data_IF_058321068799
#
_entry.id   IF_058321068799
#
_cell.length_a   1.000
_cell.length_b   1.000
_cell.length_c   1.000
_cell.angle_alpha   90.00
_cell.angle_beta   90.00
_cell.angle_gamma   90.00
#
_symmetry.space_group_name_H-M   'P 1'
#
loop_
_entity.id
_entity.type
_entity.pdbx_description
1 polymer ?
#
# COMPACT_ATOMS: atom_id res chain seq x y z
N UNK A 1 7.15 20.31 10.07
CA UNK A 1 7.80 19.12 11.06
C UNK A 1 6.48 17.90 11.14
N UNK A 2 7.23 16.51 10.72
CA UNK A 2 6.58 15.59 10.81
C UNK A 2 5.59 15.28 12.39
N UNK A 3 4.53 15.29 12.40
CA UNK A 3 3.81 15.01 13.31
C UNK A 3 4.02 13.85 14.57
N UNK A 4 4.84 12.77 14.52
CA UNK A 4 4.84 11.56 14.52
C UNK A 4 6.46 10.95 14.45
N UNK A 5 6.84 10.53 15.70
CA UNK A 5 7.98 9.94 15.55
C UNK A 5 8.00 8.86 14.78
N UNK A 6 9.40 8.03 13.71
CA UNK A 6 9.28 6.92 13.07
C UNK A 6 8.39 6.01 14.05
N UNK A 7 8.76 6.04 14.90
CA UNK A 7 8.28 4.52 15.56
C UNK A 7 6.99 4.77 16.35
N UNK A 8 6.34 5.69 17.17
CA UNK A 8 4.79 6.11 16.94
C UNK A 8 4.11 6.20 15.62
N UNK A 9 4.36 6.32 14.28
CA UNK A 9 3.89 6.45 13.18
C UNK A 9 3.95 4.70 12.98
N UNK A 10 5.02 4.27 12.76
CA UNK A 10 4.70 2.83 12.57
C UNK A 10 3.73 1.96 13.54
N UNK A 11 3.20 2.27 14.60
CA UNK A 11 2.80 1.62 15.85
C UNK A 11 1.33 2.15 15.53
N UNK A 12 0.88 2.99 15.14
CA UNK A 12 -0.41 3.79 15.04
C UNK A 12 -0.98 3.00 13.19
N UNK A 13 0.06 2.59 12.48
CA UNK A 13 -0.04 1.72 10.83
C UNK A 13 -0.67 0.51 11.57
N UNK A 14 0.33 0.01 12.48
CA UNK A 14 0.33 -1.96 13.24
C UNK A 14 -1.58 -2.08 13.75
N UNK A 15 -1.72 -0.61 14.02
CA UNK A 15 -3.12 -1.06 15.17
C UNK A 15 -4.59 -0.94 14.35
N UNK A 16 -4.36 -1.11 13.00
CA UNK A 16 -5.54 -0.57 12.16
C UNK A 16 -5.22 -1.51 10.53
N UNK A 17 -6.13 -1.37 9.81
CA UNK A 17 -6.53 -1.75 8.53
C UNK A 17 -5.71 -0.16 7.57
N UNK A 18 -4.69 -0.29 6.53
CA UNK A 18 -3.76 0.92 5.66
C UNK A 18 -5.22 0.71 4.36
N UNK A 19 -5.35 2.07 4.07
CA UNK A 19 -5.86 3.13 2.54
C UNK A 19 -4.74 2.96 1.86
N UNK A 20 -5.02 2.73 0.69
CA UNK A 20 -3.89 2.50 -0.53
C UNK A 20 -4.81 3.41 -1.46
N UNK A 21 -5.26 4.53 -1.77
CA UNK A 21 -6.14 5.25 -3.00
C UNK A 21 -5.43 5.37 -3.93
N UNK A 22 -6.51 5.34 -4.83
CA UNK A 22 -6.31 5.08 -6.49
C UNK A 22 -5.95 6.87 -6.50
N UNK A 23 -4.74 6.79 -7.65
CA UNK A 23 -5.26 8.49 -8.67
C UNK A 23 -5.84 8.58 -9.05
N UNK A 24 -6.63 9.64 -9.51
CA UNK A 24 -7.65 10.13 -10.26
C UNK A 24 -6.81 10.71 -11.02
N UNK A 25 -7.45 10.41 -12.56
CA UNK A 25 -6.99 10.59 -13.36
C UNK A 25 -8.29 11.67 -14.66
N UNK A 26 -8.24 12.59 -15.54
CA UNK A 26 -9.11 12.35 -16.31
C UNK A 26 -8.76 11.72 -17.60
N UNK A 27 -9.90 11.85 -18.82
CA UNK A 27 -9.88 11.41 -19.84
C UNK A 27 -7.92 11.40 -20.82
N UNK A 28 -7.37 12.77 -20.38
CA UNK A 28 -6.39 12.86 -20.90
C UNK A 28 -4.94 12.48 -20.69
N UNK A 29 -5.65 11.18 -19.13
CA UNK A 29 -4.47 10.78 -18.39
C UNK A 29 -4.12 11.82 -17.33
N UNK A 30 -4.36 12.93 -17.44
CA UNK A 30 -3.58 13.94 -16.21
C UNK A 30 -4.50 13.82 -15.19
N UNK A 31 -3.43 14.08 -14.19
CA UNK A 31 -4.09 13.97 -12.46
C UNK A 31 -5.48 15.00 -11.95
N UNK A 32 -6.23 14.15 -12.10
CA UNK A 32 -7.18 15.41 -11.52
C UNK A 32 -7.44 15.42 -10.08
N UNK A 33 -6.74 16.67 -9.34
CA UNK A 33 -6.60 16.49 -8.21
C UNK A 33 -7.97 16.95 -7.20
N UNK A 34 -9.23 17.70 -8.33
CA UNK A 34 -10.36 17.69 -7.11
C UNK A 34 -10.83 16.78 -7.07
N UNK A 35 -10.66 15.93 -7.72
CA UNK A 35 -11.61 14.45 -7.94
C UNK A 35 -10.93 13.78 -6.58
N UNK A 36 -9.34 13.23 -6.77
CA UNK A 36 -8.70 13.11 -5.44
C UNK A 36 -8.69 13.34 -4.33
N UNK A 37 -9.17 14.37 -4.18
CA UNK A 37 -9.22 15.59 -2.66
C UNK A 37 -10.67 14.77 -2.70
N UNK A 38 -12.08 14.90 -3.11
CA UNK A 38 -12.96 14.43 -2.80
C UNK A 38 -13.34 13.14 -2.62
N UNK A 39 -12.48 12.13 -3.23
CA UNK A 39 -11.99 10.68 -2.64
C UNK A 39 -11.54 10.44 -1.29
N UNK A 40 -10.40 11.75 -1.13
CA UNK A 40 -10.18 11.21 0.49
C UNK A 40 -11.04 11.74 1.33
N UNK A 41 -11.43 12.90 0.96
CA UNK A 41 -12.39 13.58 2.17
C UNK A 41 -13.49 12.03 2.15
N UNK A 42 -14.21 11.66 1.48
CA UNK A 42 -14.60 10.15 1.66
C UNK A 42 -14.26 9.53 2.38
N UNK A 43 -12.90 8.90 1.90
CA UNK A 43 -12.41 7.86 2.86
C UNK A 43 -12.15 8.28 4.15
N UNK A 44 -11.91 10.01 4.60
CA UNK A 44 -11.64 9.96 5.63
C UNK A 44 -12.25 9.95 7.11
N UNK A 45 -13.83 9.86 6.49
CA UNK A 45 -14.86 8.87 7.60
C UNK A 45 -14.46 8.07 7.94
N UNK A 46 -13.76 7.06 7.36
CA UNK A 46 -13.77 6.04 7.72
C UNK A 46 -12.30 5.55 9.06
N UNK A 47 -12.63 4.35 9.78
CA UNK A 47 -10.99 4.01 10.63
C UNK A 47 -10.35 3.37 10.55
N UNK A 48 -9.18 4.09 9.34
CA UNK A 48 -8.03 3.59 9.09
C UNK A 48 -7.06 3.86 9.86
N UNK A 49 -5.77 3.35 9.72
CA UNK A 49 -4.70 3.59 10.85
C UNK A 49 -3.40 4.41 9.70
N UNK A 50 -3.65 4.53 8.66
CA UNK A 50 -2.65 5.26 7.89
C UNK A 50 -3.29 5.05 6.64
N UNK A 51 -3.10 6.33 5.85
CA UNK A 51 -2.86 6.18 4.08
C UNK A 51 -1.56 6.66 3.31
N UNK A 52 -1.99 5.77 2.16
CA UNK A 52 -0.74 5.90 1.59
C UNK A 52 -0.98 5.86 0.30
N UNK A 53 -0.12 7.25 0.04
CA UNK A 53 -0.54 8.30 -1.05
C UNK A 53 0.21 7.65 -2.73
N UNK A 54 -0.22 7.63 -3.54
CA UNK A 54 0.54 7.33 -4.79
C UNK A 54 1.67 6.11 -4.49
N UNK A 55 1.14 5.28 -3.95
CA UNK A 55 1.57 4.01 -3.78
C UNK A 55 1.78 2.97 -5.16
N UNK A 56 1.25 1.36 -4.72
CA UNK A 56 1.13 0.52 -6.13
C UNK A 56 -0.02 0.79 -6.84
N UNK A 57 -1.09 1.19 -5.64
CA UNK A 57 -2.48 0.81 -6.31
C UNK A 57 -3.03 2.23 -6.89
N UNK A 58 -1.77 3.40 -6.05
CA UNK A 58 -1.98 4.91 -6.71
C UNK A 58 -1.19 4.85 -8.33
N UNK A 59 -0.77 3.70 -8.77
CA UNK A 59 -0.72 4.21 -10.10
C UNK A 59 0.92 4.82 -10.04
N UNK A 60 2.23 4.50 -8.72
CA UNK A 60 3.56 4.89 -8.37
C UNK A 60 4.31 4.68 -9.76
N UNK A 61 4.07 3.86 -10.74
CA UNK A 61 4.79 3.01 -11.23
C UNK A 61 4.68 3.96 -13.26
N UNK A 62 3.32 4.63 -12.83
CA UNK A 62 2.88 5.88 -14.11
C UNK A 62 3.21 7.03 -13.71
N UNK A 63 3.63 7.54 -13.04
CA UNK A 63 3.68 8.74 -12.08
C UNK A 63 4.91 9.41 -12.72
N UNK A 64 4.87 10.67 -12.68
CA UNK A 64 6.36 11.44 -12.70
C UNK A 64 6.40 11.67 -11.34
N UNK A 65 8.03 12.61 -11.25
CA UNK A 65 8.27 13.39 -9.90
C UNK A 65 7.51 14.19 -9.57
N UNK A 66 7.10 15.22 -10.60
CA UNK A 66 6.11 16.45 -10.05
C UNK A 66 4.56 15.80 -9.79
N UNK A 67 4.11 14.88 -10.13
CA UNK A 67 3.31 14.09 -9.87
C UNK A 67 3.12 13.41 -8.63
N UNK A 68 4.10 12.96 -8.37
CA UNK A 68 3.69 12.13 -7.15
C UNK A 68 3.98 13.38 -5.97
N UNK A 69 4.49 14.61 -6.28
CA UNK A 69 4.75 15.55 -5.25
C UNK A 69 3.72 15.72 -5.48
N UNK A 70 2.72 16.33 -6.20
CA UNK A 70 1.37 16.62 -6.39
C UNK A 70 0.04 16.29 -5.68
N UNK A 71 0.45 14.52 -6.02
CA UNK A 71 -0.42 13.85 -5.47
C UNK A 71 -0.56 13.47 -3.85
N UNK A 72 0.98 13.88 -3.57
CA UNK A 72 1.13 13.69 -1.74
C UNK A 72 0.77 14.83 -1.12
N UNK A 73 0.59 15.75 -2.21
CA UNK A 73 0.42 17.20 -1.32
C UNK A 73 -1.00 17.26 -0.86
N UNK A 74 -1.62 16.67 -2.07
CA UNK A 74 -3.05 17.01 -1.79
C UNK A 74 -3.69 15.54 -0.78
N UNK A 75 -2.76 14.83 -0.73
CA UNK A 75 -3.47 14.16 0.45
C UNK A 75 -2.72 14.45 1.93
N UNK A 76 -1.42 14.91 2.10
CA UNK A 76 -0.96 15.70 2.88
C UNK A 76 -2.31 16.71 3.35
N UNK A 77 -2.67 17.44 2.74
CA UNK A 77 -3.81 18.71 3.09
C UNK A 77 -4.96 18.14 3.40
N UNK A 78 -5.85 17.50 2.67
CA UNK A 78 -6.76 16.54 2.95
C UNK A 78 -7.21 15.85 3.97
N UNK A 79 -6.06 15.41 4.53
CA UNK A 79 -6.17 14.56 5.74
C UNK A 79 -6.10 15.37 7.19
N UNK A 80 -5.08 16.90 7.16
CA UNK A 80 -5.04 17.74 7.73
C UNK A 80 -4.35 16.79 9.56
N UNK A 81 -3.36 15.88 9.18
CA UNK A 81 -3.26 15.21 10.01
C UNK A 81 -4.01 14.24 11.07
N UNK A 82 -5.17 14.09 10.49
CA UNK A 82 -6.05 12.68 11.29
C UNK A 82 -5.68 11.75 10.78
N UNK A 83 -4.89 11.39 9.83
CA UNK A 83 -4.66 10.46 9.54
C UNK A 83 -3.19 10.13 8.88
N UNK A 84 -2.09 9.42 9.41
CA UNK A 84 -0.77 9.68 8.65
C UNK A 84 -0.65 9.25 7.46
N UNK A 85 -0.18 9.99 6.50
CA UNK A 85 0.06 9.99 5.66
C UNK A 85 1.76 9.39 5.13
N UNK A 86 1.87 8.35 4.59
CA UNK A 86 2.64 7.59 4.24
C UNK A 86 3.13 8.15 2.31
N UNK A 87 4.48 8.44 1.99
CA UNK A 87 4.48 8.71 0.85
C UNK A 87 5.40 7.78 0.20
N UNK A 88 5.10 7.92 -1.43
CA UNK A 88 6.08 6.78 -1.73
C UNK A 88 7.35 7.33 -2.13
N UNK A 89 8.24 6.43 -1.98
CA UNK A 89 9.64 6.48 -3.07
C UNK A 89 10.43 5.32 -3.37
N UNK A 90 11.08 5.46 -4.64
CA UNK A 90 11.50 4.19 -5.42
C UNK A 90 12.40 4.30 -6.30
N UNK A 91 12.40 3.75 -7.08
CA UNK A 91 13.66 3.65 -8.25
C UNK A 91 15.36 3.54 -8.20
N UNK A 92 15.80 3.93 -9.02
CA UNK A 92 17.16 4.28 -8.16
C UNK A 92 17.42 4.93 -7.18
N UNK A 93 18.91 4.55 -6.41
CA UNK A 93 19.13 5.27 -5.07
C UNK A 93 19.13 7.15 -5.39
N UNK A 94 19.24 7.71 -6.12
CA UNK A 94 19.36 9.16 -6.31
C UNK A 94 18.16 9.69 -6.56
N UNK A 95 17.18 9.29 -7.07
CA UNK A 95 15.80 9.36 -7.44
C UNK A 95 15.45 8.93 -6.05
N UNK A 96 15.19 7.97 -5.49
CA UNK A 96 15.26 7.70 -4.40
C UNK A 96 14.68 8.71 -2.88
N UNK A 97 16.19 9.11 -3.12
CA UNK A 97 17.00 10.08 -2.15
C UNK A 97 16.26 11.62 -2.26
N UNK A 98 15.55 11.69 -3.03
CA UNK A 98 14.86 12.65 -4.02
C UNK A 98 13.76 13.21 -3.59
N UNK A 99 13.27 12.04 -3.71
CA UNK A 99 11.64 11.77 -3.59
C UNK A 99 11.28 11.89 -2.02
N UNK A 100 12.54 10.55 -1.71
CA UNK A 100 12.37 11.09 0.33
C UNK A 100 12.46 12.31 1.20
N UNK A 101 13.09 13.54 0.59
CA UNK A 101 13.86 14.70 0.89
C UNK A 101 12.12 15.89 0.37
N UNK A 102 11.39 15.07 -0.53
CA UNK A 102 10.65 15.81 -1.24
C UNK A 102 9.33 15.45 -0.16
N UNK A 103 9.49 13.93 0.08
CA UNK A 103 8.32 13.77 1.03
C UNK A 103 8.43 14.30 2.37
N UNK A 104 9.13 14.69 2.96
CA UNK A 104 9.40 15.31 4.43
C UNK A 104 9.12 16.88 4.27
N UNK A 105 9.40 17.37 3.10
CA UNK A 105 9.58 18.65 2.65
C UNK A 105 7.85 18.97 2.60
N UNK A 106 7.22 17.91 1.78
CA UNK A 106 5.41 18.10 1.63
C UNK A 106 5.03 17.96 3.32
N UNK A 107 5.15 17.31 4.17
CA UNK A 107 4.34 16.86 5.07
C UNK A 107 3.66 15.50 5.68
N UNK A 108 4.73 14.53 4.73
CA UNK A 108 4.57 13.54 4.99
C UNK A 108 5.39 13.24 6.54
N UNK A 109 4.19 11.74 7.15
CA UNK A 109 4.65 11.23 8.06
C UNK A 109 5.50 9.66 8.45
N UNK A 110 5.60 9.43 6.79
CA UNK A 110 6.67 8.10 6.30
C UNK A 110 6.70 8.08 5.29
N UNK A 111 7.57 6.87 4.88
CA UNK A 111 7.85 6.53 3.39
C UNK A 111 7.52 5.25 3.43
N UNK A 112 6.84 5.02 2.15
CA UNK A 112 6.69 3.35 1.75
C UNK A 112 8.40 3.37 0.69
N UNK A 113 9.52 2.44 0.74
CA UNK A 113 10.50 2.72 0.09
C UNK A 113 9.73 0.94 -1.44
N UNK A 114 9.47 1.71 -2.43
CA UNK A 114 9.53 0.66 -3.45
C UNK A 114 10.37 -0.02 -3.95
N UNK A 115 10.84 -1.35 -4.44
CA UNK A 115 12.00 -1.53 -5.33
C UNK A 115 12.79 -0.86 -5.99
N UNK A 116 13.67 -1.34 -6.49
CA UNK A 116 14.72 -0.18 -7.44
C UNK A 116 13.98 -0.64 -8.71
N UNK A 117 15.14 0.45 -10.10
CA UNK A 117 14.37 -0.12 -11.23
C UNK A 117 14.92 -1.16 -11.54
N UNK A 118 14.26 -2.40 -12.26
CA UNK A 118 14.77 -3.26 -13.44
C UNK A 118 15.50 -4.25 -12.77
N UNK A 119 16.53 -4.20 -12.49
CA UNK A 119 18.04 -5.04 -12.71
C UNK A 119 17.63 -5.97 -11.03
N UNK A 120 17.97 -6.84 -10.98
CA UNK A 120 18.57 -8.22 -9.59
C UNK A 120 19.47 -7.06 -8.93
N UNK A 121 19.59 -7.02 -7.57
CA UNK A 121 20.75 -6.80 -6.90
C UNK A 121 21.14 -7.79 -5.67
N UNK A 122 22.57 -7.91 -5.26
CA UNK A 122 23.06 -8.62 -4.37
C UNK A 122 22.77 -7.75 -2.95
N UNK A 123 22.79 -8.46 -1.75
CA UNK A 123 22.10 -8.10 -0.78
C UNK A 123 22.51 -6.85 0.03
N UNK A 124 23.78 -6.97 -0.13
CA UNK A 124 24.80 -5.54 0.45
C UNK A 124 24.61 -4.66 -0.81
N UNK A 125 24.11 -4.59 -2.26
CA UNK A 125 23.69 -3.03 -2.80
C UNK A 125 22.08 -3.40 -2.63
N UNK A 126 21.32 -3.58 -2.00
CA UNK A 126 19.54 -3.21 -1.55
C UNK A 126 20.45 -2.67 -0.25
N UNK A 127 20.83 -2.91 0.74
CA UNK A 127 21.38 -2.34 2.20
C UNK A 127 21.81 -1.11 1.65
N UNK A 128 23.00 -0.88 0.95
CA UNK A 128 23.10 0.53 0.45
C UNK A 128 22.15 1.47 0.17
N UNK A 129 21.86 0.64 -0.52
CA UNK A 129 20.25 2.03 -1.66
C UNK A 129 19.28 2.13 -0.15
N UNK A 130 18.80 1.40 0.71
CA UNK A 130 18.02 1.51 1.66
C UNK A 130 18.53 2.59 2.80
N UNK A 131 19.63 2.12 2.81
CA UNK A 131 20.74 3.02 4.30
C UNK A 131 21.01 4.36 3.47
N UNK A 132 20.72 4.95 2.25
CA UNK A 132 20.92 5.97 1.35
C UNK A 132 19.60 6.69 1.60
N UNK A 133 18.69 5.82 1.52
CA UNK A 133 17.14 6.79 1.53
C UNK A 133 16.65 6.81 3.49
N UNK A 134 17.12 5.72 4.16
CA UNK A 134 17.16 6.30 5.31
C UNK A 134 17.82 7.44 6.09
N UNK A 135 19.40 7.89 5.52
CA UNK A 135 19.86 9.05 5.66
C UNK A 135 19.11 10.16 5.13
N UNK A 136 18.62 10.18 4.07
CA UNK A 136 18.02 11.21 3.10
C UNK A 136 17.15 12.02 3.71
N UNK A 137 16.78 11.71 5.22
CA UNK A 137 15.18 12.03 6.35
C UNK A 137 14.89 11.88 7.34
N UNK A 138 14.15 12.11 8.12
CA UNK A 138 14.18 11.86 9.44
C UNK A 138 12.78 11.19 9.73
N UNK A 139 12.24 11.02 8.87
CA UNK A 139 10.80 10.30 8.72
C UNK A 139 10.90 8.69 8.59
N UNK A 140 10.35 7.92 9.21
CA UNK A 140 10.19 6.30 9.56
C UNK A 140 9.77 5.89 8.30
N UNK A 141 10.58 5.07 7.95
CA UNK A 141 10.60 4.17 6.58
C UNK A 141 10.17 2.56 6.78
N UNK A 142 9.28 2.08 5.96
CA UNK A 142 8.78 0.88 5.21
C UNK A 142 9.61 0.41 4.45
N UNK A 143 10.26 -0.47 4.24
CA UNK A 143 10.91 -1.24 3.05
C UNK A 143 10.36 -2.44 2.49
N UNK A 144 9.59 -1.95 1.26
CA UNK A 144 8.58 -3.22 0.83
C UNK A 144 9.28 -4.10 -0.29
N UNK A 145 9.55 -5.35 0.51
CA UNK A 145 9.68 -6.45 0.09
C UNK A 145 8.90 -7.39 -0.76
N UNK A 146 9.50 -7.16 -2.45
CA UNK A 146 8.86 -7.79 -3.29
C UNK A 146 9.80 -7.61 -4.64
N UNK A 147 9.13 -8.32 -5.71
CA UNK A 147 9.68 -8.13 -7.12
C UNK A 147 11.72 -8.69 -6.84
N UNK A 148 12.07 -7.18 -7.33
CA UNK A 148 13.66 -7.55 -7.65
C UNK A 148 14.53 -6.28 -6.01
N UNK A 149 14.08 -6.48 -5.14
CA UNK A 149 14.07 -5.69 -4.22
C UNK A 149 13.41 -7.23 -2.67
N UNK A 150 13.98 -8.38 -2.55
CA UNK A 150 13.81 -9.10 -1.98
C UNK A 150 15.12 -9.27 -0.48
N UNK A 151 14.88 -8.87 0.74
CA UNK A 151 15.80 -8.80 1.79
C UNK A 151 15.85 -10.56 2.63
N UNK A 152 16.92 -10.70 2.90
CA UNK A 152 16.91 -11.94 3.65
C UNK A 152 17.11 -10.97 5.29
N UNK A 153 16.64 -11.48 6.45
CA UNK A 153 16.36 -11.33 7.83
C UNK A 153 17.64 -10.98 8.30
N UNK A 154 18.99 -11.47 7.62
CA UNK A 154 20.39 -10.40 8.12
C UNK A 154 20.34 -9.46 7.91
N UNK A 155 20.32 -9.29 6.66
CA UNK A 155 20.47 -8.19 5.37
C UNK A 155 19.84 -6.67 6.51
N UNK A 156 18.24 -7.19 6.84
CA UNK A 156 17.47 -6.19 7.58
C UNK A 156 17.37 -6.22 8.70
N UNK A 157 18.18 -6.73 9.33
CA UNK A 157 19.10 -6.87 10.80
C UNK A 157 19.61 -5.19 10.88
N UNK A 158 20.74 -6.33 10.23
CA UNK A 158 21.81 -4.77 10.04
C UNK A 158 21.45 -3.30 9.66
N UNK A 159 20.43 -3.70 8.90
CA UNK A 159 20.16 -2.08 8.62
C UNK A 159 19.24 -1.46 9.84
N UNK A 160 18.11 -2.40 10.51
CA UNK A 160 17.27 -1.97 11.62
C UNK A 160 18.26 -1.26 12.71
N UNK A 161 20.07 -1.89 12.90
CA UNK A 161 20.82 -1.41 13.84
C UNK A 161 21.13 -0.29 13.27
N UNK A 162 21.31 0.04 11.96
CA UNK A 162 22.42 1.29 11.45
C UNK A 162 20.84 2.00 11.09
N UNK A 163 20.14 2.21 10.77
CA UNK A 163 18.95 2.81 10.61
C UNK A 163 17.71 2.79 11.29
N UNK A 164 17.69 3.99 12.24
CA UNK A 164 16.39 3.64 13.56
C UNK A 164 15.26 4.20 13.09
N UNK A 165 15.70 5.31 11.78
CA UNK A 165 14.24 5.02 11.10
C UNK A 165 13.70 4.28 10.32
N UNK A 166 13.83 2.94 9.74
CA UNK A 166 13.72 2.17 9.39
C UNK A 166 12.63 1.13 10.38
N UNK A 167 11.53 1.22 10.02
CA UNK A 167 10.39 0.77 10.92
C UNK A 167 9.31 -0.21 10.94
N UNK A 168 9.63 0.01 9.51
CA UNK A 168 8.15 -1.29 9.17
C UNK A 168 8.86 -1.61 7.54
N UNK A 169 8.61 -3.59 7.75
CA UNK A 169 8.56 -4.61 7.06
C UNK A 169 7.39 -4.38 6.01
N UNK A 170 6.94 -4.04 4.71
CA UNK A 170 6.07 -4.68 4.03
C UNK A 170 5.66 -5.62 3.04
N UNK A 171 5.57 -6.78 3.39
CA UNK A 171 5.68 -8.26 2.37
C UNK A 171 4.91 -8.12 1.45
N UNK A 172 5.16 -8.52 0.14
CA UNK A 172 4.43 -8.55 -1.14
C UNK A 172 5.02 -9.83 -2.02
N UNK A 173 6.00 -10.72 -1.32
CA UNK A 173 6.25 -11.88 -1.83
C UNK A 173 5.31 -12.97 -1.19
N UNK A 174 4.93 -13.32 -0.52
CA UNK A 174 4.00 -14.10 0.21
C UNK A 174 4.96 -15.52 0.71
N UNK A 175 6.52 -15.47 0.68
CA UNK A 175 7.60 -16.13 1.43
C UNK A 175 7.13 -16.38 3.08
N UNK A 176 6.69 -17.99 3.59
CA UNK A 176 5.81 -17.79 4.77
C UNK A 176 7.14 -18.54 5.44
N UNK A 177 8.25 -18.71 4.88
CA UNK A 177 9.64 -19.26 5.42
C UNK A 177 10.57 -17.92 6.05
N UNK A 178 10.12 -17.27 4.89
CA UNK A 178 11.17 -15.70 4.80
C UNK A 178 10.03 -14.93 6.21
N UNK A 179 9.44 -14.61 6.01
CA UNK A 179 8.56 -14.19 6.69
C UNK A 179 8.75 -14.67 8.18
N UNK A 180 8.49 -15.62 8.54
CA UNK A 180 8.88 -16.46 10.08
C UNK A 180 10.29 -16.08 10.39
N UNK A 181 11.39 -16.33 9.72
CA UNK A 181 12.63 -15.79 10.03
C UNK A 181 12.70 -14.31 10.20
N UNK A 182 12.16 -13.98 9.37
CA UNK A 182 12.49 -11.99 9.54
C UNK A 182 11.75 -11.43 10.81
N UNK A 183 10.09 -12.32 11.29
CA UNK A 183 9.56 -11.73 12.54
C UNK A 183 10.57 -12.85 13.78
N UNK A 184 11.18 -13.81 13.69
CA UNK A 184 11.82 -14.41 14.41
C UNK A 184 13.06 -13.53 14.80
N UNK A 185 13.76 -13.27 13.87
CA UNK A 185 14.80 -11.81 14.47
C UNK A 185 14.65 -10.75 14.94
N UNK A 186 13.74 -10.19 14.14
CA UNK A 186 13.39 -8.56 14.41
C UNK A 186 11.84 -8.41 16.05
N UNK A 187 11.13 -9.32 15.86
CA UNK A 187 9.81 -9.36 16.64
C UNK A 187 9.75 -8.11 16.93
N UNK A 188 9.43 -7.67 17.65
CA UNK A 188 8.45 -5.91 18.11
C UNK A 188 9.66 -4.54 17.09
N UNK A 189 10.85 -4.60 16.90
CA UNK A 189 11.25 -3.82 16.21
C UNK A 189 10.73 -2.97 14.87
N UNK A 190 10.17 -4.24 14.42
CA UNK A 190 9.33 -3.53 13.17
C UNK A 190 7.89 -3.73 13.35
N UNK A 191 7.30 -2.75 12.19
CA UNK A 191 5.68 -2.98 12.40
C UNK A 191 5.68 -3.87 10.64
N UNK A 192 5.06 -4.84 10.61
CA UNK A 192 4.75 -5.87 9.65
C UNK A 192 3.28 -5.26 8.87
N UNK A 193 3.99 -5.50 7.74
CA UNK A 193 2.69 -5.01 6.62
C UNK A 193 2.25 -6.15 5.61
N UNK A 194 1.12 -6.77 5.71
CA UNK A 194 0.74 -7.27 4.25
C UNK A 194 0.53 -6.83 3.29
N UNK A 195 1.28 -7.03 1.83
CA UNK A 195 1.38 -6.24 0.70
C UNK A 195 0.85 -6.96 -0.90
N UNK A 196 0.27 -7.97 -0.50
CA UNK A 196 -0.06 -8.86 -1.33
C UNK A 196 -0.90 -7.97 -2.43
N UNK A 197 -0.94 -8.48 -3.35
CA UNK A 197 -1.99 -7.57 -4.41
C UNK A 197 -3.42 -7.60 -4.00
N UNK A 198 -4.06 -8.79 -3.26
CA UNK A 198 -5.34 -8.71 -2.43
C UNK A 198 -5.09 -9.10 -1.51
N UNK A 199 -4.53 -8.12 -0.18
CA UNK A 199 -3.77 -9.10 0.65
C UNK A 199 -5.11 -9.91 1.46
N UNK A 200 -6.09 -9.62 1.79
CA UNK A 200 -7.14 -10.68 2.69
C UNK A 200 -6.74 -11.57 2.43
N UNK A 201 -6.70 -12.33 1.31
CA UNK A 201 -6.42 -13.59 1.20
C UNK A 201 -4.97 -14.68 1.91
N UNK A 202 -4.29 -13.64 2.57
CA UNK A 202 -3.33 -13.82 3.69
C UNK A 202 -3.86 -13.14 4.73
N UNK A 203 -4.08 -12.16 5.03
CA UNK A 203 -4.37 -11.66 6.37
C UNK A 203 -4.46 -12.43 7.59
N UNK A 204 -5.30 -13.48 7.85
CA UNK A 204 -5.28 -14.41 9.31
C UNK A 204 -4.30 -15.12 9.07
N UNK A 205 -3.81 -15.59 8.08
CA UNK A 205 -2.77 -16.52 8.07
C UNK A 205 -1.57 -15.71 8.80
N UNK A 206 -1.40 -14.47 8.25
CA UNK A 206 -0.29 -13.58 8.21
C UNK A 206 -0.34 -12.92 9.88
N UNK A 207 -1.92 -12.82 10.28
CA UNK A 207 -1.89 -12.52 11.48
C UNK A 207 -0.88 -13.35 12.89
N UNK A 208 -0.78 -14.71 12.41
CA UNK A 208 -0.58 -15.73 13.48
C UNK A 208 1.42 -15.37 13.08
N UNK A 209 1.98 -14.82 12.37
CA UNK A 209 3.26 -14.70 12.18
C UNK A 209 3.61 -13.22 12.59
N UNK A 210 2.41 -12.11 13.48
CA UNK A 210 2.72 -10.78 13.83
C UNK A 210 2.48 -10.12 12.85
N UNK A 211 1.82 -10.27 11.55
CA UNK A 211 1.59 -9.00 10.56
C UNK A 211 0.32 -8.88 11.14
N UNK A 212 -0.05 -7.60 11.74
CA UNK A 212 -1.39 -7.27 12.53
C UNK A 212 -2.00 -6.25 11.72
N UNK A 213 -1.56 -5.69 9.98
CA UNK A 213 -2.33 -5.30 9.50
C UNK A 213 -1.42 -5.27 8.18
N UNK A 214 -2.62 -4.77 6.66
CA UNK A 214 -2.05 -4.78 5.48
C UNK A 214 -2.87 -3.73 4.71
N UNK A 215 -2.04 -3.72 3.19
CA UNK A 215 -2.79 -2.79 2.44
C UNK A 215 -4.47 -2.92 1.82
N UNK A 216 -5.42 -2.34 2.23
CA UNK A 216 -6.85 -3.15 1.03
C UNK A 216 -6.70 -2.26 0.32
N UNK A 217 -6.52 -3.04 -1.03
CA UNK A 217 -6.96 -1.93 -2.58
C UNK A 217 -8.44 -1.97 -2.51
N UNK A 218 -9.09 -3.05 -1.85
CA UNK A 218 -10.62 -3.15 -1.88
C UNK A 218 -11.41 -1.88 -0.97
N UNK A 219 -11.07 -1.77 -0.14
CA UNK A 219 -11.25 -0.22 0.54
C UNK A 219 -11.86 1.00 -0.33
N UNK A 220 -11.04 0.74 -1.54
CA UNK A 220 -11.39 2.21 -2.54
C UNK A 220 -12.61 2.22 -2.52
N UNK A 221 -13.45 0.65 -2.91
CA UNK A 221 -14.80 0.84 -3.45
C UNK A 221 -15.54 0.23 -2.28
N UNK A 222 -15.13 -0.86 -1.29
CA UNK A 222 -16.02 -1.27 -0.20
C UNK A 222 -15.19 -1.15 0.94
N UNK A 223 -15.75 0.53 1.51
CA UNK A 223 -14.69 0.78 2.80
C UNK A 223 -15.41 -0.13 3.91
N UNK A 224 -16.90 -0.27 4.03
CA UNK A 224 -17.67 -0.87 5.19
C UNK A 224 -17.00 -2.44 5.53
N UNK A 225 -17.41 -3.42 4.38
CA UNK A 225 -16.72 -4.98 4.04
C UNK A 225 -15.55 -4.82 4.46
N UNK A 226 -14.83 -3.81 3.84
CA UNK A 226 -13.36 -3.92 4.29
C UNK A 226 -12.58 -3.60 5.62
N UNK A 227 -13.23 -3.04 6.71
CA UNK A 227 -13.34 -2.48 7.95
C UNK A 227 -13.56 -4.28 8.53
N UNK A 228 -14.64 -4.33 8.01
CA UNK A 228 -15.44 -6.01 8.88
C UNK A 228 -14.80 -7.02 8.71
N UNK A 229 -14.25 -6.94 7.13
CA UNK A 229 -13.05 -8.02 7.36
C UNK A 229 -11.96 -8.65 8.19
N UNK A 230 -11.24 -6.76 7.95
CA UNK A 230 -10.17 -6.72 8.98
C UNK A 230 -10.40 -6.84 10.54
N UNK A 231 -11.91 -6.43 11.33
CA UNK A 231 -12.28 -6.86 12.30
C UNK A 231 -12.71 -8.35 12.87
N UNK A 232 -13.06 -9.07 11.79
CA UNK A 232 -13.11 -10.69 11.83
C UNK A 232 -11.64 -10.78 11.75
N UNK A 233 -10.61 -10.62 10.96
CA UNK A 233 -9.18 -11.24 10.64
C UNK A 233 -8.69 -10.91 12.45
N UNK A 234 -8.65 -9.63 12.62
CA UNK A 234 -8.36 -9.10 14.27
C UNK A 234 -9.06 -10.06 15.59
N UNK A 235 -10.19 -10.40 15.97
CA UNK A 235 -10.60 -11.31 16.38
C UNK A 235 -10.48 -13.07 16.01
N UNK A 236 -9.66 -13.72 15.25
CA UNK A 236 -9.37 -14.42 14.39
C UNK A 236 -11.00 -15.68 14.48
N UNK A 237 -12.01 -14.76 13.39
CA UNK A 237 -13.16 -15.36 13.06
C UNK A 237 -13.04 -15.72 12.18
N UNK A 238 -12.24 -17.41 12.45
CA UNK A 238 -12.01 -18.47 10.88
C UNK A 238 -13.45 -18.02 9.88
N UNK A 239 -14.46 -18.51 10.55
CA UNK A 239 -15.72 -18.68 9.96
C UNK A 239 -16.38 -17.47 9.05
N UNK A 240 -16.28 -16.64 9.87
CA UNK A 240 -16.29 -14.88 9.13
C UNK A 240 -15.04 -14.96 7.65
N UNK A 241 -14.25 -15.14 7.69
CA UNK A 241 -13.05 -14.78 7.13
C UNK A 241 -13.33 -15.52 5.84
N UNK A 242 -13.36 -17.14 5.97
CA UNK A 242 -13.72 -18.27 4.90
C UNK A 242 -14.85 -17.79 4.36
N UNK A 243 -16.11 -17.75 4.91
CA UNK A 243 -16.60 -17.04 4.44
C UNK A 243 -16.95 -15.84 3.08
N UNK A 244 -16.33 -14.81 4.05
CA UNK A 244 -15.79 -13.56 2.78
C UNK A 244 -14.73 -14.06 1.41
N UNK A 245 -13.76 -14.90 1.98
CA UNK A 245 -13.28 -15.57 0.93
C UNK A 245 -13.75 -15.97 0.39
N UNK A 246 -14.40 -17.14 0.53
CA UNK A 246 -15.25 -17.72 -0.70
C UNK A 246 -16.16 -17.23 -1.45
N UNK A 247 -16.81 -16.15 -0.70
CA UNK A 247 -18.13 -15.68 -1.32
C UNK A 247 -17.90 -14.21 -2.05
N UNK A 248 -16.74 -13.53 -1.79
CA UNK A 248 -16.59 -12.70 -2.75
C UNK A 248 -14.54 -12.35 -2.97
N UNK A 249 -14.32 -12.75 -2.17
CA UNK A 249 -12.75 -12.33 -2.65
C UNK A 249 -11.77 -13.36 -3.75
N UNK A 250 -12.02 -14.77 -3.27
CA UNK A 250 -11.63 -15.46 -4.28
C UNK A 250 -11.97 -15.15 -5.68
N UNK A 251 -13.59 -15.37 -6.12
CA UNK A 251 -14.85 -14.80 -7.10
C UNK A 251 -13.84 -13.74 -7.44
N UNK A 252 -13.40 -12.60 -6.84
CA UNK A 252 -12.93 -11.64 -7.44
C UNK A 252 -11.55 -11.40 -7.66
N UNK A 253 -10.89 -12.24 -7.10
CA UNK A 253 -9.25 -12.55 -7.59
C UNK A 253 -9.25 -13.29 -8.60
N UNK A 254 -10.77 -14.07 -8.99
CA UNK A 254 -10.63 -14.75 -10.15
C UNK A 254 -11.48 -13.84 -12.13
N UNK A 255 -11.76 -12.85 -11.37
CA UNK A 255 -11.72 -11.37 -12.97
C UNK A 255 -10.29 -11.05 -12.78
N UNK A 256 -9.69 -10.66 -11.42
CA UNK A 256 -8.56 -10.04 -10.99
C UNK A 256 -7.05 -11.00 -12.07
N UNK A 257 -7.43 -11.85 -12.37
CA UNK A 257 -6.42 -12.71 -12.68
C UNK A 257 -6.61 -13.04 -14.40
N UNK A 258 -7.65 -12.48 -14.90
CA UNK A 258 -7.39 -13.09 -16.31
C UNK A 258 -6.66 -11.76 -16.96
N UNK A 259 -6.01 -11.33 -16.93
CA UNK A 259 -5.24 -10.23 -17.47
C UNK A 259 -4.07 -9.87 -16.62
N UNK A 260 -2.43 -9.57 -16.51
CA UNK A 260 -1.78 -9.05 -15.74
C UNK A 260 -2.32 -7.34 -15.90
N UNK A 261 -1.66 -6.96 -14.58
CA UNK A 261 -2.08 -5.34 -14.44
C UNK A 261 -2.76 -5.21 -13.54
N UNK A 262 -4.16 -6.50 -13.96
CA UNK A 262 -5.47 -6.30 -12.98
C UNK A 262 -5.51 -5.83 -11.61
N UNK A 263 -4.63 -6.55 -10.99
CA UNK A 263 -4.62 -5.99 -9.59
C UNK A 263 -4.95 -4.48 -8.92
N UNK A 264 -4.36 -3.23 -10.04
CA UNK A 264 -5.01 -2.23 -9.84
C UNK A 264 -6.04 -1.62 -10.58
N UNK A 265 -5.95 -2.46 -12.24
CA UNK A 265 -7.13 -1.68 -13.08
C UNK A 265 -8.65 -2.00 -12.23
N UNK A 266 -8.71 -3.41 -11.70
CA UNK A 266 -9.57 -4.10 -11.13
C UNK A 266 -10.27 -3.03 -9.94
N UNK A 267 -9.53 -2.48 -9.55
CA UNK A 267 -10.00 -0.98 -8.06
C UNK A 267 -10.37 -0.24 -8.48
N UNK A 268 -10.00 0.56 -9.83
CA UNK A 268 -10.72 1.29 -10.61
C UNK A 268 -12.24 1.30 -10.83
N UNK A 269 -12.17 -0.07 -11.64
CA UNK A 269 -13.20 -0.65 -12.10
C UNK A 269 -13.98 -0.84 -11.38
N UNK A 270 -14.42 -1.08 -10.25
CA UNK A 270 -14.80 -1.39 -8.68
C UNK A 270 -15.40 -0.31 -8.45
N UNK A 271 -14.30 0.69 -8.10
CA UNK A 271 -14.83 2.08 -7.76
C UNK A 271 -16.00 2.58 -8.78
N UNK A 272 -15.74 2.68 -9.78
CA UNK A 272 -16.71 2.55 -10.83
C UNK A 272 -17.73 1.82 -10.75
N UNK A 273 -18.33 0.54 -10.69
CA UNK A 273 -19.17 0.08 -10.13
C UNK A 273 -20.12 0.74 -9.10
N UNK A 274 -19.50 1.48 -7.89
CA UNK A 274 -19.98 1.99 -6.88
C UNK A 274 -20.46 3.30 -7.02
N UNK A 275 -20.41 3.62 -8.28
CA UNK A 275 -20.37 5.33 -8.83
C UNK A 275 -19.26 6.38 -8.48
N UNK A 276 -18.24 5.94 -8.01
CA UNK A 276 -17.30 6.48 -7.84
C UNK A 276 -16.40 6.67 -8.58
N UNK A 277 -16.46 6.98 -9.69
CA UNK A 277 -15.58 7.14 -11.16
C UNK A 277 -14.28 7.60 -10.35
N UNK A 278 -12.79 7.30 -11.05
CA UNK A 278 -11.08 7.73 -10.58
C UNK A 278 -10.96 7.61 -11.54
N UNK A 279 -11.56 7.88 -12.98
CA UNK A 279 -10.93 7.82 -14.36
C UNK A 279 -10.23 6.52 -15.06
N UNK A 280 -9.53 6.15 -16.18
CA UNK A 280 -8.87 5.58 -16.75
C UNK A 280 -7.66 5.14 -15.45
N UNK A 281 -7.07 3.98 -16.04
CA UNK A 281 -5.76 3.34 -15.76
C UNK A 281 -4.68 3.71 -16.50
N UNK A 282 -3.65 4.65 -16.39
CA UNK A 282 -2.13 5.00 -16.95
C UNK A 282 -1.52 3.52 -18.14
N UNK A 283 -1.86 3.50 -19.28
CA UNK A 283 -0.52 2.62 -19.85
C UNK A 283 0.58 2.60 -19.45
N UNK A 284 0.92 1.25 -19.11
CA UNK A 284 1.41 0.02 -20.01
C UNK A 284 -0.33 -0.68 -19.35
N UNK A 285 -0.77 -0.41 -17.66
CA UNK A 285 -2.26 -1.22 -17.95
C UNK A 285 -3.22 -1.27 -18.56
N UNK A 286 -4.00 -1.78 -18.29
CA UNK A 286 -5.04 -1.91 -19.51
C UNK A 286 -6.48 -2.23 -18.55
N UNK A 287 -8.11 -1.34 -19.11
CA UNK A 287 -9.14 -1.63 -18.46
C UNK A 287 -9.71 -2.82 -18.13
N UNK A 288 -10.39 -3.38 -17.54
CA UNK A 288 -11.02 -4.12 -17.65
C UNK A 288 -12.53 -4.18 -18.75
N UNK A 289 -12.36 -5.39 -19.30
CA UNK A 289 -13.56 -5.05 -20.42
C UNK A 289 -14.88 -5.19 -20.00
N UNK A 290 -16.08 -4.91 -21.43
CA UNK A 290 -17.26 -4.73 -20.96
C UNK A 290 -17.88 -5.90 -20.35
N UNK A 291 -17.49 -7.39 -20.21
CA UNK A 291 -18.31 -8.01 -19.73
C UNK A 291 -17.44 -8.37 -18.18
N UNK A 292 -16.08 -8.26 -18.55
CA UNK A 292 -15.39 -8.39 -16.80
C UNK A 292 -16.05 -7.51 -16.14
N UNK A 293 -16.07 -6.21 -16.40
CA UNK A 293 -17.15 -4.77 -15.40
C UNK A 293 -18.83 -5.40 -15.24
N UNK A 294 -19.42 -6.20 -16.14
CA UNK A 294 -20.75 -6.51 -15.60
C UNK A 294 -20.67 -7.58 -14.52
N UNK A 295 -19.41 -8.53 -14.63
CA UNK A 295 -19.51 -9.65 -13.99
C UNK A 295 -19.00 -9.33 -12.41
N UNK A 296 -17.85 -8.05 -12.33
CA UNK A 296 -17.52 -7.12 -11.19
C UNK A 296 -18.49 -6.74 -10.78
N UNK A 297 -19.30 -6.38 -11.30
CA UNK A 297 -20.86 -4.80 -10.84
C UNK A 297 -21.36 -5.95 -10.24
N UNK A 298 -21.69 -7.21 -11.06
CA UNK A 298 -23.00 -8.06 -10.37
C UNK A 298 -21.91 -8.99 -8.88
N UNK A 299 -20.76 -9.33 -9.06
CA UNK A 299 -20.30 -9.41 -7.50
C UNK A 299 -20.42 -8.97 -6.54
N UNK A 300 -20.27 -7.71 -6.86
CA UNK A 300 -20.33 -6.75 -6.09
C UNK A 300 -21.59 -6.05 -4.86
N UNK A 301 -22.38 -5.89 -6.03
CA UNK A 301 -24.20 -6.39 -5.66
C UNK A 301 -24.39 -5.06 -4.75
N UNK A 302 -25.22 -5.54 -3.93
CA UNK A 302 -25.32 -4.65 -2.83
C UNK A 302 -24.63 -4.11 -1.46
N UNK A 303 -23.24 -4.66 -1.92
CA UNK A 303 -22.20 -4.46 -0.76
C UNK A 303 -21.73 -3.00 -0.77
N UNK A 304 -21.37 -2.77 0.59
CA UNK A 304 -20.82 -1.63 1.31
C UNK A 304 -19.58 -1.27 1.63
#
# INVERSE_FOLDING_TARGET
MASMTPAEMARVLGSGLLSFPVTHFRDDFSFDETAYRDNLGRLADYKVSGLFAAGGTGEFFSLTPAEIDRVLRAAVEETRGRTPVIAPAGQGTALAVEMARAAEAAGADGILLLPPYLVGSEQAGLAAHIEAVCRATSLGIIVYNRANAQLNEQTLAGLCERCPNLVGFKDGVGDVELMTRVYAALGDRLTYVGGLPTAETFALPYLEMGVTTYSSAIFNFLPEWALSFYDSVRRRDRDAVYRELRDFVLPYIAIRNRKRGYAVSIVKAGMSAVGRHAGPVRPPLTELDAAERAELTALIGDRR
#
